data_IF_428187603599
#
_entry.id   IF_428187603599
#
_cell.length_a   1.000
_cell.length_b   1.000
_cell.length_c   1.000
_cell.angle_alpha   90.00
_cell.angle_beta   90.00
_cell.angle_gamma   90.00
#
_symmetry.space_group_name_H-M   'P 1'
#
loop_
_entity.id
_entity.type
_entity.pdbx_description
1 polymer ?
#
# COMPACT_ATOMS: atom_id res chain seq x y z
N UNK A 1 -10.58 -23.53 -1.35
CA UNK A 1 -9.85 -23.01 -1.03
C UNK A 1 -11.55 -22.01 -0.12
N UNK A 2 -11.17 -21.93 0.96
CA UNK A 2 -11.96 -21.09 2.00
C UNK A 2 -12.31 -19.65 1.66
N UNK A 3 -12.94 -19.05 0.96
CA UNK A 3 -13.10 -17.68 1.25
C UNK A 3 -14.02 -16.69 2.11
N UNK A 4 -13.21 -15.95 2.84
CA UNK A 4 -14.17 -15.35 3.63
C UNK A 4 -14.87 -13.92 3.42
N UNK A 5 -16.00 -14.16 2.67
CA UNK A 5 -16.41 -12.91 2.03
C UNK A 5 -17.16 -11.92 2.88
N UNK A 6 -16.55 -10.46 2.51
CA UNK A 6 -17.06 -8.94 2.78
C UNK A 6 -17.61 -8.76 2.20
N UNK A 7 -18.82 -7.95 2.68
CA UNK A 7 -19.53 -7.12 1.97
C UNK A 7 -18.99 -5.55 2.23
N UNK A 8 -18.85 -4.98 1.38
CA UNK A 8 -18.14 -3.59 1.69
C UNK A 8 -19.16 -2.48 0.56
N UNK A 9 -19.33 -1.47 1.68
CA UNK A 9 -20.19 0.47 1.22
C UNK A 9 -19.13 0.76 0.73
N UNK A 10 -19.16 1.78 -0.42
CA UNK A 10 -18.01 2.12 -0.98
C UNK A 10 -19.24 4.05 -1.25
N UNK A 11 -18.29 5.42 -1.40
CA UNK A 11 -18.69 6.15 -2.36
C UNK A 11 -19.17 5.77 -3.97
N UNK A 12 -19.88 5.85 -4.67
CA UNK A 12 -20.30 5.88 -5.62
C UNK A 12 -19.01 6.15 -6.61
N UNK A 13 -18.68 7.02 -6.64
CA UNK A 13 -17.61 7.65 -7.45
C UNK A 13 -16.11 6.55 -6.98
N UNK A 14 -15.86 6.47 -6.02
CA UNK A 14 -15.08 5.52 -5.21
C UNK A 14 -15.06 4.12 -6.21
N UNK A 15 -16.19 3.89 -5.41
CA UNK A 15 -16.59 2.53 -6.21
C UNK A 15 -16.08 2.59 -7.80
N UNK A 16 -16.83 3.36 -8.35
CA UNK A 16 -16.19 3.43 -9.68
C UNK A 16 -15.10 3.03 -10.44
N UNK A 17 -14.14 4.41 -9.70
CA UNK A 17 -12.75 4.58 -9.39
C UNK A 17 -12.03 2.61 -9.14
N UNK A 18 -12.09 2.29 -8.64
CA UNK A 18 -12.13 1.05 -8.25
C UNK A 18 -12.42 0.00 -9.21
N UNK A 19 -13.19 -0.42 -10.06
CA UNK A 19 -13.43 -0.53 -11.14
C UNK A 19 -12.73 -0.54 -12.50
N UNK A 20 -12.16 0.21 -12.53
CA UNK A 20 -12.04 0.97 -13.52
C UNK A 20 -10.31 0.58 -13.22
N UNK A 21 -9.98 0.83 -12.18
CA UNK A 21 -8.32 0.09 -11.80
C UNK A 21 -8.35 -1.00 -11.64
N UNK A 22 -9.34 -1.68 -11.30
CA UNK A 22 -9.33 -3.39 -11.59
C UNK A 22 -8.93 -3.66 -12.86
N UNK A 23 -10.26 -3.26 -13.80
CA UNK A 23 -9.78 -3.27 -15.50
C UNK A 23 -8.07 -3.29 -15.83
N UNK A 24 -7.82 -2.00 -15.64
CA UNK A 24 -6.48 -1.56 -15.89
C UNK A 24 -5.84 -2.42 -16.02
N UNK A 25 -5.80 -3.14 -14.62
CA UNK A 25 -5.06 -4.02 -13.73
C UNK A 25 -5.24 -5.42 -14.71
N UNK A 26 -6.35 -5.76 -14.90
CA UNK A 26 -6.54 -7.19 -15.72
C UNK A 26 -7.22 -7.82 -14.39
N UNK A 27 -7.83 -7.44 -12.62
CA UNK A 27 -7.69 -8.35 -11.71
C UNK A 27 -8.93 -7.93 -11.91
N UNK A 28 -9.95 -9.05 -10.99
CA UNK A 28 -11.19 -8.72 -10.17
C UNK A 28 -11.39 -7.60 -8.69
N UNK A 29 -12.35 -6.63 -8.98
CA UNK A 29 -12.24 -5.90 -8.33
C UNK A 29 -12.24 -6.19 -6.50
N UNK A 30 -12.21 -7.52 -6.02
CA UNK A 30 -11.75 -7.99 -4.85
C UNK A 30 -10.38 -8.35 -4.62
N UNK A 31 -9.98 -8.81 -6.13
CA UNK A 31 -8.62 -8.82 -5.88
C UNK A 31 -7.52 -7.23 -5.69
N UNK A 32 -8.46 -6.19 -6.67
CA UNK A 32 -7.83 -5.13 -6.31
C UNK A 32 -8.12 -5.05 -4.90
N UNK A 33 -8.70 -4.92 -4.07
CA UNK A 33 -9.37 -4.37 -3.25
C UNK A 33 -7.97 -5.40 -2.18
N UNK A 34 -8.01 -6.71 -1.94
CA UNK A 34 -7.13 -7.19 -1.42
C UNK A 34 -5.56 -7.15 -1.60
N UNK A 35 -5.47 -6.18 -2.79
CA UNK A 35 -4.11 -6.10 -2.77
C UNK A 35 -3.71 -4.53 -2.13
N UNK A 36 -4.91 -3.81 -2.52
CA UNK A 36 -5.05 -2.70 -1.66
C UNK A 36 -4.47 -2.25 -0.28
N UNK A 37 -5.69 -3.12 0.65
CA UNK A 37 -5.13 -3.78 1.79
C UNK A 37 -3.90 -4.18 2.15
N UNK A 38 -3.38 -4.77 1.16
CA UNK A 38 -1.86 -6.22 1.59
C UNK A 38 -1.03 -4.64 1.65
N UNK A 39 -1.04 -3.77 0.57
CA UNK A 39 0.15 -2.97 0.16
C UNK A 39 0.53 -1.61 1.41
N UNK A 40 -1.61 -1.57 1.76
CA UNK A 40 -1.34 -1.00 3.11
C UNK A 40 -1.13 -0.88 4.31
N UNK A 41 -1.11 -2.64 4.88
CA UNK A 41 -0.76 -3.33 6.28
C UNK A 41 0.81 -3.44 5.98
N UNK A 42 1.33 -3.63 4.77
CA UNK A 42 2.74 -3.45 4.59
C UNK A 42 3.72 -2.07 4.81
N UNK A 43 2.71 -0.88 4.23
CA UNK A 43 3.34 0.16 4.56
C UNK A 43 3.06 0.68 6.00
N UNK A 44 2.45 0.31 6.52
CA UNK A 44 2.06 0.19 7.88
C UNK A 44 3.18 -0.38 9.25
N UNK A 45 3.46 -1.78 8.67
CA UNK A 45 4.17 -2.25 9.32
C UNK A 45 5.67 -1.69 9.13
N UNK A 46 5.88 -1.06 8.00
CA UNK A 46 7.14 -0.46 7.31
C UNK A 46 7.12 0.27 8.30
N UNK A 47 6.51 1.81 8.26
CA UNK A 47 6.37 3.10 9.45
C UNK A 47 6.90 2.52 11.02
N UNK A 48 6.22 1.34 11.51
CA UNK A 48 6.41 0.81 12.82
C UNK A 48 7.94 0.81 13.00
N UNK A 49 8.48 -0.12 11.85
CA UNK A 49 10.00 -0.59 11.87
C UNK A 49 10.91 0.62 11.48
N UNK A 50 9.96 1.65 11.11
CA UNK A 50 10.89 3.29 10.52
C UNK A 50 11.15 3.56 11.90
N UNK A 51 10.13 3.76 12.65
CA UNK A 51 9.88 4.56 13.54
C UNK A 51 10.70 3.87 15.11
N UNK A 52 10.58 2.29 15.36
CA UNK A 52 11.62 1.63 16.35
C UNK A 52 12.93 1.57 15.76
N UNK A 53 13.31 1.85 14.62
CA UNK A 53 14.99 1.78 14.69
C UNK A 53 15.36 3.21 14.33
N UNK A 54 14.58 4.49 14.67
CA UNK A 54 14.91 6.02 14.66
C UNK A 54 14.73 6.02 16.06
N UNK A 55 14.01 5.45 16.84
CA UNK A 55 14.53 5.36 18.13
C UNK A 55 15.67 5.11 18.96
N UNK A 56 16.68 3.85 18.46
CA UNK A 56 17.93 3.27 18.82
C UNK A 56 18.95 3.93 17.53
N UNK A 57 18.51 4.51 16.58
CA UNK A 57 19.61 4.80 16.32
C UNK A 57 19.56 6.47 15.30
N UNK A 58 18.57 7.09 15.38
CA UNK A 58 18.29 8.25 15.90
C UNK A 58 17.95 8.47 14.33
N UNK A 59 16.69 9.85 13.54
CA UNK A 59 16.40 9.51 12.59
C UNK A 59 16.98 9.98 11.55
N UNK A 60 16.51 9.29 9.53
CA UNK A 60 17.43 9.05 8.95
C UNK A 60 17.98 10.62 8.43
N UNK A 61 18.94 10.93 7.68
CA UNK A 61 19.82 12.23 7.26
C UNK A 61 18.80 12.33 5.66
N UNK A 62 18.82 13.85 5.52
CA UNK A 62 18.05 14.30 4.28
C UNK A 62 18.71 13.71 3.15
N UNK A 63 20.28 13.32 3.43
CA UNK A 63 20.84 12.36 2.19
C UNK A 63 20.77 11.18 1.73
N UNK A 64 20.51 10.44 3.23
CA UNK A 64 19.83 9.33 2.85
C UNK A 64 18.46 8.87 2.47
N UNK A 65 17.57 9.64 3.05
CA UNK A 65 16.41 9.52 2.61
C UNK A 65 16.46 10.10 1.01
N UNK A 66 17.22 10.97 0.14
CA UNK A 66 17.11 11.31 -1.38
C UNK A 66 18.10 10.33 -2.27
N UNK A 67 19.16 9.27 -1.37
CA UNK A 67 19.60 8.30 -2.06
C UNK A 67 18.88 6.63 -2.17
N UNK A 68 17.67 6.82 -1.27
CA UNK A 68 16.58 5.86 -0.97
C UNK A 68 15.63 5.94 -2.07
N UNK A 69 15.50 7.10 -1.85
CA UNK A 69 14.13 7.91 -3.16
C UNK A 69 14.73 7.77 -4.34
N UNK A 70 15.77 8.03 -4.49
CA UNK A 70 16.49 7.78 -6.01
C UNK A 70 16.45 6.54 -6.24
N UNK A 71 16.60 5.55 -5.38
CA UNK A 71 16.64 3.87 -5.66
C UNK A 71 14.94 3.43 -6.37
N UNK A 72 14.48 4.05 -5.33
CA UNK A 72 13.32 3.43 -5.40
C UNK A 72 12.31 4.32 -6.53
N UNK A 73 12.43 5.08 -7.44
CA UNK A 73 12.24 5.44 -8.28
C UNK A 73 12.67 4.87 -9.93
N UNK A 74 13.18 4.04 -9.68
CA UNK A 74 14.01 3.31 -10.88
C UNK A 74 13.56 1.90 -11.00
N UNK A 75 12.46 1.79 -9.87
CA UNK A 75 12.35 0.01 -9.58
C UNK A 75 10.60 -0.10 -10.45
#
# INVERSE_FOLDING_TARGET
MQVDRVSVAMEPDLGAAVRDAAERAGVSVSGRLVQAAADRLRNDLLGAALDAWEAEDGPFGDEELDAAAATLRIG
#
